data_IF_311995470567
#
_entry.id   IF_311995470567
#
_cell.length_a   1.000
_cell.length_b   1.000
_cell.length_c   1.000
_cell.angle_alpha   90.00
_cell.angle_beta   90.00
_cell.angle_gamma   90.00
#
_symmetry.space_group_name_H-M   'P 1'
#
loop_
_entity.id
_entity.type
_entity.pdbx_description
1 polymer ?
#
# COMPACT_ATOMS: atom_id res chain seq x y z
N UNK A 1 24.11 -7.08 13.17
CA UNK A 1 22.76 -6.70 12.84
C UNK A 1 21.70 -7.78 12.60
N UNK A 2 20.63 -7.99 12.80
CA UNK A 2 19.31 -9.09 12.23
C UNK A 2 18.38 -8.29 11.25
N UNK A 3 18.35 -8.79 10.23
CA UNK A 3 17.01 -7.89 9.59
C UNK A 3 16.41 -8.67 9.61
N UNK A 4 14.88 -8.11 9.32
CA UNK A 4 14.19 -9.13 9.82
C UNK A 4 12.32 -8.64 9.34
N UNK A 5 11.48 -9.05 8.26
CA UNK A 5 10.22 -8.91 7.87
C UNK A 5 9.27 -9.88 9.34
N UNK A 6 8.39 -8.91 8.67
CA UNK A 6 7.23 -10.25 9.54
C UNK A 6 7.39 -9.74 10.85
N UNK A 7 7.76 -8.89 11.44
CA UNK A 7 8.09 -8.88 12.65
C UNK A 7 6.49 -8.45 13.58
N UNK A 8 6.28 -8.26 14.92
CA UNK A 8 4.59 -7.60 15.48
C UNK A 8 4.60 -6.19 15.16
N UNK A 9 4.10 -5.27 15.19
CA UNK A 9 3.26 -4.28 14.50
C UNK A 9 2.78 -3.95 15.36
N UNK A 10 2.10 -2.31 15.53
CA UNK A 10 1.54 -1.70 16.80
C UNK A 10 0.83 -1.08 15.42
N UNK A 11 -0.60 -0.37 16.22
CA UNK A 11 -2.29 0.22 15.78
C UNK A 11 -1.88 0.86 14.34
N UNK A 12 -0.63 1.47 14.01
CA UNK A 12 -0.61 1.92 13.17
C UNK A 12 0.68 1.21 11.51
N UNK A 13 0.55 -0.34 11.79
CA UNK A 13 1.25 -0.99 11.07
C UNK A 13 2.54 -0.71 10.93
N UNK A 14 3.23 -0.32 11.77
CA UNK A 14 4.55 0.16 11.98
C UNK A 14 5.02 -1.21 13.06
N UNK A 15 6.40 -1.32 12.73
CA UNK A 15 7.29 -2.31 13.18
C UNK A 15 7.64 -2.20 14.63
N UNK A 16 6.83 -2.90 15.53
CA UNK A 16 7.41 -2.85 17.53
C UNK A 16 8.84 -2.43 17.42
N UNK A 17 8.95 -1.12 18.38
CA UNK A 17 10.26 -1.29 18.67
C UNK A 17 10.57 -1.85 19.93
N UNK A 18 11.89 -2.54 19.79
CA UNK A 18 12.45 -3.26 20.98
C UNK A 18 12.48 -4.81 20.90
N UNK A 19 14.15 -4.91 21.37
CA UNK A 19 14.73 -6.28 21.25
C UNK A 19 13.66 -7.14 21.82
N UNK A 20 13.10 -6.83 23.32
CA UNK A 20 12.31 -7.64 23.86
C UNK A 20 10.76 -8.01 23.47
N UNK A 21 10.59 -7.24 22.36
CA UNK A 21 8.95 -7.21 21.89
C UNK A 21 9.40 -7.91 20.22
N UNK A 22 10.47 -8.16 20.00
CA UNK A 22 10.75 -8.88 18.54
C UNK A 22 11.07 -7.65 17.48
N UNK A 23 11.06 -6.23 17.90
CA UNK A 23 10.58 -5.21 17.06
C UNK A 23 12.17 -5.08 15.91
N UNK A 24 12.11 -3.96 15.23
CA UNK A 24 12.74 -3.57 14.22
C UNK A 24 13.82 -2.02 15.45
N UNK A 25 14.83 -1.76 14.71
CA UNK A 25 15.40 -0.67 15.05
C UNK A 25 14.44 0.75 14.33
N UNK A 26 14.38 1.64 14.88
CA UNK A 26 14.43 3.14 14.89
C UNK A 26 15.07 3.71 13.49
N UNK A 27 14.49 4.01 12.91
CA UNK A 27 15.31 4.81 11.44
C UNK A 27 14.86 6.56 11.47
N UNK A 28 15.42 7.28 12.38
CA UNK A 28 15.35 8.57 12.74
C UNK A 28 15.61 9.17 11.85
N UNK A 29 15.15 11.06 11.84
CA UNK A 29 15.19 11.64 10.89
C UNK A 29 16.90 11.88 10.73
N UNK A 30 18.07 11.37 11.26
CA UNK A 30 19.76 11.75 11.75
C UNK A 30 19.97 10.17 10.52
N UNK A 31 19.27 9.49 10.61
CA UNK A 31 19.97 8.14 9.79
C UNK A 31 19.08 8.54 8.32
N UNK A 32 17.94 9.32 8.10
CA UNK A 32 17.36 9.45 7.10
C UNK A 32 18.24 10.50 6.24
N UNK A 33 18.43 11.13 6.85
CA UNK A 33 19.43 12.50 6.29
C UNK A 33 20.89 11.68 5.75
N UNK A 34 21.29 11.24 6.69
CA UNK A 34 22.32 10.40 6.58
C UNK A 34 22.24 9.33 5.08
N UNK A 35 21.18 8.77 4.71
CA UNK A 35 20.66 7.96 3.49
C UNK A 35 20.50 8.95 2.33
N UNK A 36 20.02 10.33 2.69
CA UNK A 36 19.42 10.94 1.30
C UNK A 36 21.16 11.69 0.98
N UNK A 37 21.78 12.32 2.42
CA UNK A 37 23.40 12.48 1.53
C UNK A 37 24.03 11.75 0.79
N UNK A 38 23.78 10.07 0.79
CA UNK A 38 24.19 9.29 0.06
C UNK A 38 23.92 8.90 -1.75
N UNK A 39 22.54 9.96 -1.65
CA UNK A 39 21.60 9.69 -2.94
C UNK A 39 21.02 8.24 -2.98
N UNK A 40 20.80 7.52 -1.16
CA UNK A 40 20.39 6.04 -1.38
C UNK A 40 18.81 6.21 -1.94
N UNK A 41 18.00 6.50 -2.43
CA UNK A 41 16.81 6.59 -2.95
C UNK A 41 16.19 5.13 -2.59
N UNK A 42 16.36 4.08 -3.52
CA UNK A 42 15.43 2.93 -3.01
C UNK A 42 16.07 2.31 -1.80
N UNK A 43 16.99 2.47 -1.32
CA UNK A 43 17.25 1.81 0.35
C UNK A 43 16.21 2.54 1.34
N UNK A 44 15.85 4.08 0.68
CA UNK A 44 14.91 4.66 2.12
C UNK A 44 13.53 4.80 1.29
N UNK A 45 13.64 4.31 0.35
CA UNK A 45 12.42 3.67 -0.31
C UNK A 45 12.11 2.22 0.36
N UNK A 46 12.40 1.24 0.17
CA UNK A 46 12.53 0.14 1.35
C UNK A 46 12.45 0.33 2.78
N UNK A 47 13.34 0.79 3.38
CA UNK A 47 13.45 1.23 4.73
C UNK A 47 12.52 1.93 5.24
N UNK A 48 11.60 3.34 4.56
CA UNK A 48 11.07 3.83 5.09
C UNK A 48 9.07 3.25 4.83
N UNK A 49 8.99 2.48 3.72
CA UNK A 49 7.88 2.41 2.77
C UNK A 49 7.70 0.67 3.25
N UNK A 50 8.28 -0.05 2.45
CA UNK A 50 8.24 -1.26 1.91
C UNK A 50 8.42 -1.97 3.20
N UNK A 51 9.32 -1.56 4.08
CA UNK A 51 9.47 -2.78 5.41
C UNK A 51 8.81 -1.68 6.59
N UNK A 52 8.12 -1.22 6.57
CA UNK A 52 7.42 -0.02 7.45
C UNK A 52 5.56 -0.33 7.60
N UNK A 53 5.18 0.42 7.06
CA UNK A 53 4.17 0.60 6.71
C UNK A 53 2.95 0.65 5.47
N UNK A 54 3.61 -0.10 4.45
CA UNK A 54 3.06 -0.61 3.12
C UNK A 54 1.45 -0.66 3.42
N UNK A 55 0.47 -0.14 2.67
CA UNK A 55 -0.70 -0.48 2.79
C UNK A 55 -1.34 -0.30 1.21
N UNK A 56 -1.95 -1.11 1.10
CA UNK A 56 -3.36 -0.74 -0.23
C UNK A 56 -4.34 0.28 0.17
N UNK A 57 -4.90 1.45 -0.49
CA UNK A 57 -5.92 2.01 -0.32
C UNK A 57 -6.64 2.10 -1.88
N UNK A 58 -8.13 1.57 -1.45
CA UNK A 58 -9.06 1.77 -2.86
C UNK A 58 -9.55 3.29 -2.77
N UNK A 59 -9.06 3.94 -4.02
CA UNK A 59 -9.57 5.51 -4.22
C UNK A 59 -10.28 5.36 -5.06
N UNK A 60 -11.74 5.96 -4.98
CA UNK A 60 -12.13 6.52 -6.22
C UNK A 60 -12.16 7.33 -6.69
N UNK A 61 -12.05 6.86 -8.22
CA UNK A 61 -12.00 7.78 -9.03
C UNK A 61 -12.88 8.95 -9.49
N UNK A 62 -14.09 9.03 -9.13
CA UNK A 62 -15.17 10.06 -8.99
C UNK A 62 -15.34 11.13 -7.73
N UNK A 63 -15.38 10.18 -6.46
CA UNK A 63 -15.35 11.05 -5.82
C UNK A 63 -14.06 11.15 -4.12
N UNK A 64 -13.02 10.66 -4.85
CA UNK A 64 -11.85 10.80 -4.27
C UNK A 64 -11.53 10.10 -3.05
N UNK A 65 -12.71 9.30 -2.67
CA UNK A 65 -12.64 8.66 -1.16
C UNK A 65 -11.85 7.44 -1.09
N UNK A 66 -10.92 7.28 -0.13
CA UNK A 66 -9.87 6.66 -0.15
C UNK A 66 -10.58 5.23 0.83
N UNK A 67 -11.87 4.88 0.91
CA UNK A 67 -12.47 4.16 1.43
C UNK A 67 -12.75 3.19 1.05
N UNK A 68 -12.77 2.90 -0.38
CA UNK A 68 -13.62 2.24 -1.11
C UNK A 68 -13.17 0.32 -0.93
N UNK A 69 -13.83 -0.49 -1.12
CA UNK A 69 -13.94 -2.01 -1.27
C UNK A 69 -12.81 -2.36 -2.09
N UNK A 70 -11.98 -3.51 -2.20
CA UNK A 70 -11.49 -4.48 -2.94
C UNK A 70 -12.67 -4.60 -3.76
N UNK A 71 -11.37 -4.84 -5.29
CA UNK A 71 -12.99 -5.65 -6.09
C UNK A 71 -13.00 -6.97 -5.72
N UNK A 72 -13.92 -7.54 -6.22
CA UNK A 72 -14.29 -9.27 -5.69
C UNK A 72 -13.42 -9.78 -7.22
N UNK A 73 -13.70 -11.01 -7.11
CA UNK A 73 -12.62 -12.34 -7.98
C UNK A 73 -13.08 -11.82 -9.40
N UNK A 74 -12.01 -11.89 -10.60
CA UNK A 74 -12.12 -11.35 -11.81
C UNK A 74 -12.73 -9.46 -11.87
N UNK A 75 -12.81 -9.14 -11.11
CA UNK A 75 -12.86 -7.33 -11.53
C UNK A 75 -11.20 -7.04 -11.17
N UNK A 76 -11.23 -5.80 -11.89
CA UNK A 76 -9.56 -4.42 -12.21
C UNK A 76 -9.95 -3.67 -10.69
N UNK A 77 -11.32 -3.17 -10.44
CA UNK A 77 -11.95 -2.41 -9.84
C UNK A 77 -12.83 -2.11 -9.02
N UNK A 78 -12.73 -1.80 -7.63
CA UNK A 78 -13.83 -1.70 -6.18
C UNK A 78 -15.03 -0.74 -6.32
N UNK A 79 -15.63 -1.44 -5.32
CA UNK A 79 -17.10 -0.90 -5.12
C UNK A 79 -16.39 0.67 -4.10
N UNK A 80 -17.18 1.22 -4.50
CA UNK A 80 -17.15 3.01 -3.98
C UNK A 80 -18.82 2.91 -3.61
N UNK A 81 -18.60 2.66 -1.99
CA UNK A 81 -20.41 2.87 -1.35
C UNK A 81 -20.83 4.49 -1.48
N UNK A 82 -20.25 5.52 -1.60
CA UNK A 82 -20.65 6.83 -1.55
C UNK A 82 -21.13 7.06 -2.96
N UNK A 83 -20.41 6.78 -4.13
CA UNK A 83 -20.85 6.62 -5.35
C UNK A 83 -22.32 5.67 -5.59
N UNK A 84 -22.17 4.60 -4.77
CA UNK A 84 -23.01 3.32 -5.20
C UNK A 84 -22.44 3.04 -6.27
N UNK A 85 -20.73 3.16 -7.01
CA UNK A 85 -20.50 2.18 -8.16
C UNK A 85 -19.37 0.97 -8.28
N UNK A 86 -19.89 0.23 -8.20
CA UNK A 86 -19.44 -0.73 -8.11
C UNK A 86 -17.74 -1.06 -9.13
N UNK A 87 -17.45 -0.68 -10.18
CA UNK A 87 -16.04 -0.04 -11.05
C UNK A 87 -15.34 1.31 -10.97
N UNK A 88 -15.31 2.00 -9.86
CA UNK A 88 -14.67 3.21 -9.64
C UNK A 88 -13.72 2.95 -8.64
N UNK A 89 -13.49 2.01 -7.87
CA UNK A 89 -12.38 1.93 -6.91
C UNK A 89 -11.11 1.60 -7.35
N UNK A 90 -10.14 2.01 -7.55
CA UNK A 90 -8.43 1.79 -7.89
C UNK A 90 -7.69 1.60 -6.77
N UNK A 91 -6.80 0.21 -6.98
CA UNK A 91 -5.91 0.27 -5.67
C UNK A 91 -4.88 1.60 -6.09
N UNK A 92 -4.77 1.49 -4.28
CA UNK A 92 -3.33 2.94 -4.43
C UNK A 92 -2.44 2.38 -3.46
N UNK A 93 -1.20 2.47 -3.49
CA UNK A 93 -0.02 1.69 -2.34
C UNK A 93 0.38 3.30 -1.55
N UNK A 94 -0.06 2.85 -0.63
CA UNK A 94 0.37 4.14 0.29
C UNK A 94 0.63 3.77 1.69
N UNK A 95 1.34 4.76 2.46
CA UNK A 95 1.70 4.07 3.80
C UNK A 95 0.91 3.97 4.70
N UNK A 96 0.05 3.05 5.71
CA UNK A 96 -0.75 3.13 6.39
C UNK A 96 -1.18 4.41 7.08
N UNK A 97 0.21 5.14 7.70
CA UNK A 97 -0.35 6.35 8.50
C UNK A 97 -0.75 7.73 7.59
N UNK A 98 -0.70 7.16 6.37
CA UNK A 98 -1.24 8.58 5.17
C UNK A 98 -2.47 8.41 5.27
N UNK A 99 -2.92 6.79 5.00
CA UNK A 99 -4.35 6.92 5.36
C UNK A 99 -4.95 7.26 6.07
N UNK A 100 -4.57 6.95 7.70
CA UNK A 100 -4.90 7.44 8.84
C UNK A 100 -4.96 8.95 8.76
N UNK A 101 -4.21 9.84 8.59
CA UNK A 101 -3.86 10.83 8.32
C UNK A 101 -4.83 11.52 7.68
N UNK A 102 -5.24 10.85 6.16
CA UNK A 102 -6.41 11.71 5.85
C UNK A 102 -7.47 11.38 6.05
N UNK A 103 -7.72 10.12 7.06
CA UNK A 103 -9.22 10.19 7.74
C UNK A 103 -9.49 11.12 8.30
N UNK A 104 -8.45 11.48 9.46
CA UNK A 104 -8.62 12.36 10.66
C UNK A 104 -8.79 13.78 9.38
N UNK A 105 -8.06 14.25 8.56
CA UNK A 105 -8.42 15.69 7.85
C UNK A 105 -9.76 15.46 7.34
N UNK A 106 -10.35 14.22 6.94
CA UNK A 106 -11.85 14.48 6.34
C UNK A 106 -12.76 14.55 7.80
N UNK A 107 -12.38 13.83 8.86
CA UNK A 107 -13.39 14.16 9.94
C UNK A 107 -13.41 15.06 10.80
N UNK A 108 -12.23 15.93 10.69
CA UNK A 108 -12.05 17.21 10.97
C UNK A 108 -12.69 18.41 9.87
N UNK A 109 -13.43 17.64 9.18
CA UNK A 109 -14.32 18.76 7.86
C UNK A 109 -12.93 19.52 6.62
N UNK A 110 -11.60 19.12 6.50
CA UNK A 110 -10.93 19.29 5.63
C UNK A 110 -10.39 18.03 4.94
N UNK A 111 -10.84 17.27 4.04
CA UNK A 111 -10.94 16.74 3.15
C UNK A 111 -9.91 16.63 2.10
N UNK A 112 -9.11 16.06 2.16
CA UNK A 112 -7.91 15.91 0.81
C UNK A 112 -8.53 15.14 -0.19
N UNK A 113 -8.68 15.38 -1.31
CA UNK A 113 -8.75 14.36 -2.35
C UNK A 113 -7.58 14.45 -3.17
N UNK A 114 -7.90 13.15 -3.38
CA UNK A 114 -7.01 12.49 -4.27
C UNK A 114 -7.04 12.59 -5.80
N UNK A 115 -6.18 13.02 -6.88
CA UNK A 115 -6.49 12.83 -8.03
C UNK A 115 -5.44 11.89 -8.49
N UNK A 116 -6.41 10.27 -9.11
CA UNK A 116 -5.82 9.73 -9.66
C UNK A 116 -5.66 9.85 -11.46
N UNK A 117 -4.04 10.17 -11.84
CA UNK A 117 -3.39 9.80 -13.20
C UNK A 117 -3.09 8.66 -13.34
N UNK A 118 -3.49 8.39 -14.84
CA UNK A 118 -3.21 6.93 -15.41
C UNK A 118 -1.95 7.53 -15.97
N UNK A 119 -1.11 6.79 -15.53
CA UNK A 119 0.53 7.21 -17.32
C UNK A 119 -0.11 6.32 -18.19
N UNK A 120 -0.28 6.70 -19.48
CA UNK A 120 -0.69 6.65 -20.43
C UNK A 120 0.47 5.62 -20.79
N UNK A 121 1.33 5.40 -20.66
CA UNK A 121 3.10 4.98 -20.93
C UNK A 121 3.10 3.79 -19.95
N UNK A 122 2.43 3.11 -19.32
CA UNK A 122 2.61 2.18 -19.11
C UNK A 122 1.06 0.99 -19.09
N UNK A 123 0.33 1.65 -20.25
CA UNK A 123 -0.28 0.58 -20.52
C UNK A 123 0.06 -0.16 -21.90
N UNK A 124 1.13 -0.62 -21.45
CA UNK A 124 1.47 -2.07 -21.97
C UNK A 124 0.36 -3.39 -22.00
N UNK A 125 -0.60 -3.16 -22.38
CA UNK A 125 -1.95 -4.37 -22.84
C UNK A 125 -0.75 -5.75 -23.48
N UNK A 126 -0.23 -6.39 -23.37
CA UNK A 126 0.06 -7.25 -23.92
C UNK A 126 -1.15 -7.84 -24.75
N UNK A 127 -1.22 -7.28 -26.16
CA UNK A 127 -1.91 -7.73 -27.28
C UNK A 127 -1.63 -9.12 -27.10
N UNK A 128 -2.58 -10.10 -26.68
CA UNK A 128 -3.01 -11.59 -27.21
C UNK A 128 -2.01 -12.10 -27.83
N UNK A 129 -1.69 -12.94 -27.05
CA UNK A 129 -0.88 -14.66 -26.94
C UNK A 129 -1.53 -15.25 -26.40
N UNK A 130 -2.22 -16.01 -27.67
CA UNK A 130 -3.20 -17.36 -27.70
C UNK A 130 -2.79 -17.65 -26.34
N UNK A 131 -3.97 -18.20 -26.17
CA UNK A 131 -4.37 -19.82 -25.17
C UNK A 131 -3.45 -20.46 -25.33
N UNK A 132 -2.36 -21.36 -24.64
CA UNK A 132 -1.86 -22.54 -25.08
C UNK A 132 -0.75 -22.57 -23.32
N UNK A 133 -0.99 -22.70 -22.44
CA UNK A 133 -0.22 -23.66 -21.28
C UNK A 133 0.64 -22.49 -20.04
N UNK A 134 -1.29 -22.07 -19.07
CA UNK A 134 -0.49 -22.16 -18.04
C UNK A 134 -1.21 -23.58 -17.37
N UNK A 135 -0.22 -24.23 -16.77
CA UNK A 135 -0.52 -25.27 -15.74
C UNK A 135 0.00 -24.76 -14.95
N UNK A 136 -0.97 -24.71 -13.68
CA UNK A 136 -0.75 -24.98 -12.37
C UNK A 136 0.52 -24.68 -11.73
N UNK A 137 1.09 -24.04 -11.34
CA UNK A 137 1.36 -23.73 -10.13
C UNK A 137 0.90 -22.73 -9.30
N UNK A 138 -0.13 -23.05 -8.06
CA UNK A 138 -0.48 -22.44 -7.00
C UNK A 138 0.26 -22.49 -5.86
N UNK A 139 0.69 -20.65 -6.12
CA UNK A 139 1.70 -20.53 -4.82
C UNK A 139 0.39 -19.62 -4.35
N UNK A 140 -0.17 -20.71 -3.48
CA UNK A 140 -1.13 -19.93 -2.45
C UNK A 140 -0.70 -18.91 -1.68
N UNK A 141 -0.95 -17.57 -1.87
CA UNK A 141 -0.64 -16.61 -0.77
C UNK A 141 -1.41 -16.31 -0.46
N UNK A 142 -1.45 -17.42 1.16
CA UNK A 142 -2.69 -17.23 2.17
C UNK A 142 -2.58 -15.85 3.16
N UNK A 143 -3.97 -15.12 2.86
CA UNK A 143 -3.90 -13.99 3.59
C UNK A 143 -4.57 -14.08 5.08
N UNK A 144 -4.38 -15.49 5.50
CA UNK A 144 -4.77 -15.51 7.17
C UNK A 144 -3.50 -15.54 7.77
N UNK A 145 -2.00 -15.14 8.12
CA UNK A 145 -1.23 -14.76 9.02
C UNK A 145 -0.69 -13.32 9.02
N UNK A 146 -1.68 -12.50 9.16
CA UNK A 146 -1.71 -11.54 9.68
C UNK A 146 -2.85 -11.15 11.01
N UNK A 147 -2.73 -12.05 12.03
CA UNK A 147 -3.50 -11.30 13.18
C UNK A 147 -2.57 -11.24 14.56
#
# INVERSE_FOLDING_TARGET
AHARNGGPVDNYRQPKAGKANNGGLRMGKMERLASEGHGAAEFTYERMFLMSDRSVAYVCENCSNINGEPPPQGQTKGLCRLCNDSNSCLPVEMPYSTIVLLNYMKASGMPIQLKLELDEDEIDIPEDESEDEWSSEEENYHVNDVI
#
